data_IF_727751705434
#
_entry.id   IF_727751705434
#
_cell.length_a   1.000
_cell.length_b   1.000
_cell.length_c   1.000
_cell.angle_alpha   90.00
_cell.angle_beta   90.00
_cell.angle_gamma   90.00
#
_symmetry.space_group_name_H-M   'P 1'
#
loop_
_entity.id
_entity.type
_entity.pdbx_description
1 polymer ?
#
# COMPACT_ATOMS: atom_id res chain seq x y z
N UNK A 1 -51.48 -5.69 26.77
CA UNK A 1 -50.28 -7.13 26.56
C UNK A 1 -49.01 -7.08 25.59
N UNK A 2 -48.05 -6.85 26.78
CA UNK A 2 -46.96 -6.87 26.46
C UNK A 2 -46.15 -6.76 24.97
N UNK A 3 -45.67 -5.93 25.31
CA UNK A 3 -44.39 -4.95 24.09
C UNK A 3 -43.18 -5.90 24.23
N UNK A 4 -42.57 -6.12 22.82
CA UNK A 4 -41.36 -6.76 22.88
C UNK A 4 -40.59 -5.59 21.82
N UNK A 5 -39.27 -5.16 23.06
CA UNK A 5 -38.68 -4.63 22.81
C UNK A 5 -37.19 -5.10 22.36
N UNK A 6 -36.81 -4.14 21.00
CA UNK A 6 -34.66 -5.42 20.71
C UNK A 6 -34.13 -5.06 22.21
N UNK A 7 -33.22 -5.67 22.94
CA UNK A 7 -32.35 -5.92 23.78
C UNK A 7 -31.31 -5.86 22.77
N UNK A 8 -30.58 -5.28 22.04
CA UNK A 8 -29.29 -5.26 21.57
C UNK A 8 -28.80 -4.31 21.29
N UNK A 9 -29.08 -3.15 22.03
CA UNK A 9 -28.09 -1.64 22.17
C UNK A 9 -28.09 -1.84 23.35
N UNK A 10 -27.83 -2.42 24.25
CA UNK A 10 -27.81 -2.22 26.20
C UNK A 10 -26.70 -3.02 25.93
N UNK A 11 -26.25 -4.52 24.78
CA UNK A 11 -25.25 -5.28 25.42
C UNK A 11 -24.41 -4.86 24.79
N UNK A 12 -24.32 -4.06 23.60
CA UNK A 12 -22.87 -4.05 23.30
C UNK A 12 -22.15 -2.58 24.13
N UNK A 13 -23.12 -1.67 24.92
CA UNK A 13 -22.34 -0.49 25.52
C UNK A 13 -22.33 -1.21 26.63
N UNK A 14 -22.92 -2.14 27.19
CA UNK A 14 -21.85 -3.22 28.57
C UNK A 14 -20.97 -3.54 28.25
N UNK A 15 -20.84 -3.97 27.24
CA UNK A 15 -19.42 -4.68 26.94
C UNK A 15 -17.93 -3.88 26.25
N UNK A 16 -18.63 -2.36 25.85
CA UNK A 16 -17.60 -1.37 26.03
C UNK A 16 -16.90 -0.96 27.11
N UNK A 17 -17.79 -0.87 28.03
CA UNK A 17 -17.90 -0.56 29.71
C UNK A 17 -16.99 -0.99 30.53
N UNK A 18 -16.83 -2.67 30.15
CA UNK A 18 -16.18 -3.49 30.63
C UNK A 18 -15.03 -3.93 30.10
N UNK A 19 -14.85 -3.40 28.84
CA UNK A 19 -13.12 -3.54 28.36
C UNK A 19 -12.33 -2.47 28.72
N UNK A 20 -12.87 -0.80 28.57
CA UNK A 20 -12.75 0.14 28.99
C UNK A 20 -12.21 -0.23 30.77
N UNK A 21 -13.43 -0.41 31.39
CA UNK A 21 -12.91 -0.53 32.93
C UNK A 21 -11.72 -1.69 33.41
N UNK A 22 -11.78 -2.39 32.90
CA UNK A 22 -10.62 -3.27 32.46
C UNK A 22 -9.57 -2.79 32.12
N UNK A 23 -9.11 -1.91 31.70
CA UNK A 23 -7.71 -1.17 31.58
C UNK A 23 -7.69 -0.20 32.33
N UNK A 24 -8.13 0.25 33.13
CA UNK A 24 -8.29 1.58 33.71
C UNK A 24 -8.20 0.79 35.35
N UNK A 25 -8.28 -0.23 35.81
CA UNK A 25 -8.74 -0.30 36.94
C UNK A 25 -7.30 -0.88 37.64
N UNK A 26 -6.80 0.28 38.26
CA UNK A 26 -5.49 0.30 39.14
C UNK A 26 -5.41 -1.17 40.33
N UNK A 27 -4.36 -2.82 39.52
CA UNK A 27 -4.75 -3.82 40.42
C UNK A 27 -3.94 -2.73 41.52
N UNK A 28 -4.13 -3.26 42.96
CA UNK A 28 -3.34 -3.24 44.04
C UNK A 28 -2.13 -4.14 44.20
N UNK A 29 -0.79 -3.31 43.56
CA UNK A 29 0.32 -3.84 43.80
C UNK A 29 0.51 -5.24 45.12
N UNK A 30 0.00 -6.23 45.23
CA UNK A 30 0.84 -7.20 45.99
C UNK A 30 2.16 -7.19 45.93
N UNK A 31 3.50 -6.34 46.94
CA UNK A 31 4.83 -6.28 46.59
C UNK A 31 4.99 -8.24 47.22
N UNK A 32 5.34 -8.61 46.15
CA UNK A 32 6.15 -10.08 46.46
C UNK A 32 7.45 -9.42 45.89
N UNK A 33 8.46 -9.88 47.07
CA UNK A 33 9.92 -9.44 46.85
C UNK A 33 9.93 -10.73 45.41
N UNK A 34 10.14 -10.52 44.43
CA UNK A 34 10.99 -11.28 43.49
C UNK A 34 11.59 -11.01 43.46
N UNK A 35 12.87 -12.23 43.57
CA UNK A 35 14.18 -12.09 44.01
C UNK A 35 15.05 -11.64 42.23
N UNK A 36 16.34 -10.67 42.23
CA UNK A 36 16.87 -10.13 40.63
C UNK A 36 16.67 -10.69 40.11
N UNK A 37 16.49 -12.46 40.05
CA UNK A 37 16.48 -12.76 38.41
C UNK A 37 15.38 -12.91 37.47
N UNK A 38 14.32 -12.33 38.02
CA UNK A 38 13.19 -12.64 37.35
C UNK A 38 12.70 -11.30 36.96
N UNK A 39 13.49 -10.25 37.13
CA UNK A 39 13.29 -8.70 36.29
C UNK A 39 13.88 -8.66 35.30
N UNK A 40 15.18 -9.24 34.99
CA UNK A 40 15.66 -9.76 34.33
C UNK A 40 15.89 -10.24 33.02
N UNK A 41 14.64 -11.15 32.68
CA UNK A 41 13.89 -11.70 31.51
C UNK A 41 12.94 -10.80 31.25
N UNK A 42 12.34 -9.88 31.68
CA UNK A 42 11.37 -9.02 30.42
C UNK A 42 12.51 -7.57 30.58
N UNK A 43 13.66 -7.70 30.16
CA UNK A 43 14.43 -6.74 29.89
C UNK A 43 14.06 -6.78 28.29
N UNK A 44 13.79 -5.28 27.74
CA UNK A 44 13.48 -5.60 26.34
C UNK A 44 15.09 -5.48 25.52
N UNK A 45 15.97 -4.82 26.35
CA UNK A 45 16.99 -4.93 25.78
C UNK A 45 17.79 -6.10 25.77
N UNK A 46 17.74 -7.09 26.35
CA UNK A 46 17.94 -8.27 26.37
C UNK A 46 17.56 -9.34 25.37
N UNK A 47 16.14 -9.28 24.97
CA UNK A 47 15.46 -9.84 23.88
C UNK A 47 15.85 -9.32 22.56
N UNK A 48 16.19 -7.87 22.56
CA UNK A 48 17.06 -7.44 21.42
C UNK A 48 18.30 -7.48 21.37
N UNK A 49 18.86 -8.09 22.55
CA UNK A 49 20.38 -8.56 22.41
C UNK A 49 20.50 -10.06 21.23
N UNK A 50 19.32 -11.07 22.32
CA UNK A 50 19.32 -12.39 21.81
C UNK A 50 18.38 -12.45 20.36
N UNK A 51 17.78 -11.35 20.24
CA UNK A 51 17.63 -11.42 18.79
C UNK A 51 18.71 -11.10 17.64
N UNK A 52 19.60 -9.94 17.63
CA UNK A 52 20.54 -9.38 17.20
C UNK A 52 21.84 -10.34 17.29
N UNK A 53 21.83 -11.41 17.42
CA UNK A 53 23.03 -12.62 17.78
C UNK A 53 22.70 -13.54 17.53
N UNK A 54 21.07 -13.52 16.56
CA UNK A 54 20.78 -14.37 15.50
C UNK A 54 20.58 -13.90 14.32
N UNK A 55 21.23 -12.56 13.60
CA UNK A 55 20.80 -11.97 12.64
C UNK A 55 22.62 -11.92 12.13
N UNK A 56 23.12 -13.25 10.92
CA UNK A 56 24.03 -13.51 10.33
C UNK A 56 24.50 -12.19 9.80
N UNK A 57 25.48 -11.61 10.00
CA UNK A 57 26.46 -10.55 9.35
C UNK A 57 26.66 -9.15 10.17
N UNK A 58 26.29 -9.29 11.26
CA UNK A 58 26.76 -8.30 12.45
C UNK A 58 27.84 -8.66 13.35
N UNK A 59 28.50 -9.97 13.69
CA UNK A 59 29.45 -10.23 14.11
C UNK A 59 30.96 -9.19 14.27
N UNK A 60 30.75 -8.44 13.10
CA UNK A 60 32.02 -7.22 13.23
C UNK A 60 32.36 -6.19 14.40
N UNK A 61 32.45 -6.14 15.00
CA UNK A 61 33.06 -5.15 16.23
C UNK A 61 32.36 -3.61 16.36
N UNK A 62 31.37 -3.64 16.17
CA UNK A 62 29.99 -2.62 16.20
C UNK A 62 29.94 -2.52 17.83
N UNK A 63 29.77 -1.12 18.68
CA UNK A 63 28.87 -1.07 19.78
C UNK A 63 27.47 -1.84 19.52
N UNK A 64 27.64 -2.36 20.55
CA UNK A 64 25.57 -3.01 20.75
C UNK A 64 24.77 -1.49 20.39
N UNK A 65 25.05 -0.26 20.76
CA UNK A 65 24.36 0.66 20.70
C UNK A 65 24.18 1.26 19.21
N UNK A 66 25.03 0.85 18.76
CA UNK A 66 25.50 1.40 16.95
C UNK A 66 24.36 0.20 16.48
N UNK A 67 24.58 -1.08 16.95
CA UNK A 67 23.53 -2.52 15.96
C UNK A 67 21.96 -1.66 16.34
N UNK A 68 21.97 -1.35 17.76
CA UNK A 68 20.34 -1.20 18.35
C UNK A 68 20.08 0.14 17.19
N UNK A 69 20.76 0.85 17.22
CA UNK A 69 20.48 2.43 16.41
C UNK A 69 20.68 1.38 14.71
N UNK A 70 21.22 1.16 14.20
CA UNK A 70 21.13 0.52 12.90
C UNK A 70 19.71 -0.36 12.48
N UNK A 71 19.20 -1.07 13.32
CA UNK A 71 17.92 -1.87 13.73
C UNK A 71 16.99 -0.94 13.32
N UNK A 72 17.24 -0.20 14.62
CA UNK A 72 15.54 0.98 14.76
C UNK A 72 15.77 2.07 13.76
N UNK A 73 16.52 2.45 13.10
CA UNK A 73 16.56 2.59 11.67
C UNK A 73 15.60 2.44 10.18
N UNK A 74 16.41 0.78 10.44
CA UNK A 74 16.33 0.01 9.17
C UNK A 74 14.54 -0.13 9.46
N UNK A 75 14.03 -0.51 10.78
CA UNK A 75 12.55 -0.61 11.07
C UNK A 75 11.81 0.44 10.96
N UNK A 76 12.25 1.43 11.32
CA UNK A 76 11.49 3.04 10.49
C UNK A 76 11.34 3.05 9.61
N UNK A 77 11.89 2.78 8.54
CA UNK A 77 12.31 2.88 7.15
C UNK A 77 11.77 1.95 6.66
N UNK A 78 11.27 0.39 7.18
CA UNK A 78 10.62 -0.54 6.08
C UNK A 78 9.28 -0.54 5.82
N UNK A 79 8.43 0.44 6.76
CA UNK A 79 6.96 0.54 6.10
C UNK A 79 6.73 1.23 4.92
N UNK A 80 8.08 2.36 5.14
CA UNK A 80 8.16 3.64 4.11
C UNK A 80 8.56 3.00 2.50
N UNK A 81 9.76 1.57 2.66
CA UNK A 81 10.00 1.87 1.40
C UNK A 81 9.09 0.58 0.80
N UNK A 82 8.24 -0.37 1.99
CA UNK A 82 7.00 -1.18 1.20
C UNK A 82 6.21 -0.39 1.06
N UNK A 83 6.05 0.82 1.27
CA UNK A 83 4.36 1.56 0.57
C UNK A 83 5.00 1.88 -0.66
N UNK A 84 6.01 2.32 -1.11
CA UNK A 84 6.86 2.98 -2.50
C UNK A 84 7.04 1.50 -3.22
N UNK A 85 6.94 0.47 -2.94
CA UNK A 85 7.89 -1.06 -3.75
C UNK A 85 5.78 -1.39 -4.35
N UNK A 86 5.19 -0.84 -4.16
CA UNK A 86 3.77 -1.19 -3.94
C UNK A 86 2.70 -0.71 -4.80
N UNK A 87 1.67 -1.13 -5.06
CA UNK A 87 0.66 -0.41 -5.72
C UNK A 87 -0.15 0.91 -5.07
N UNK A 88 0.42 1.11 -3.72
CA UNK A 88 -0.04 1.75 -2.92
C UNK A 88 -0.31 3.28 -2.71
N UNK A 89 0.39 3.77 -4.36
CA UNK A 89 0.88 5.03 -4.19
C UNK A 89 -0.34 5.29 -5.01
N UNK A 90 -0.78 4.20 -5.92
CA UNK A 90 -1.49 4.51 -7.18
C UNK A 90 -2.83 4.67 -6.36
N UNK A 91 -2.73 3.57 -5.91
CA UNK A 91 -4.70 3.41 -5.26
C UNK A 91 -4.97 4.82 -3.98
N UNK A 92 -4.37 5.47 -3.61
CA UNK A 92 -4.65 6.36 -2.69
C UNK A 92 -4.16 7.99 -3.17
N UNK A 93 -3.57 8.21 -4.83
CA UNK A 93 -3.79 9.21 -5.38
C UNK A 93 -5.37 8.72 -6.25
N UNK A 94 -5.27 8.10 -6.65
CA UNK A 94 -7.24 8.09 -7.30
C UNK A 94 -7.83 8.43 -6.49
N UNK A 95 -7.83 7.40 -5.21
CA UNK A 95 -9.14 8.00 -3.94
C UNK A 95 -8.87 9.51 -3.75
N UNK A 96 -8.20 9.69 -3.44
CA UNK A 96 -7.61 11.15 -3.11
C UNK A 96 -8.33 12.11 -4.17
N UNK A 97 -7.57 12.07 -5.29
CA UNK A 97 -8.69 12.77 -6.62
C UNK A 97 -9.53 12.58 -6.92
N UNK A 98 -10.82 11.58 -6.41
CA UNK A 98 -12.05 11.00 -6.71
C UNK A 98 -12.67 12.07 -5.16
N UNK A 99 -12.13 12.13 -3.77
CA UNK A 99 -12.62 12.74 -3.00
C UNK A 99 -12.84 14.42 -3.62
N UNK A 100 -11.31 14.91 -4.71
CA UNK A 100 -11.71 16.13 -4.46
C UNK A 100 -12.45 16.54 -5.63
N UNK A 101 -12.85 15.62 -6.70
CA UNK A 101 -13.79 15.59 -7.88
C UNK A 101 -14.84 15.83 -6.78
N UNK A 102 -15.63 15.03 -6.19
CA UNK A 102 -17.00 14.69 -5.31
C UNK A 102 -17.18 16.66 -4.77
N UNK A 103 -16.07 17.38 -4.53
CA UNK A 103 -16.13 18.19 -3.49
C UNK A 103 -16.96 18.51 -2.38
N UNK A 104 -16.83 17.12 -1.93
CA UNK A 104 -17.48 17.20 -0.28
C UNK A 104 -16.87 17.65 0.73
N UNK A 105 -16.29 18.59 0.62
CA UNK A 105 -15.51 19.19 1.95
C UNK A 105 -14.58 18.63 2.76
N UNK A 106 -13.67 17.37 2.65
CA UNK A 106 -12.88 16.41 2.98
C UNK A 106 -13.70 15.38 3.86
N UNK A 107 -15.21 15.08 2.86
CA UNK A 107 -15.39 13.99 2.88
C UNK A 107 -15.15 12.53 2.22
N UNK A 108 -14.85 11.66 2.31
CA UNK A 108 -14.51 10.86 3.39
C UNK A 108 -13.35 11.47 4.30
N UNK A 109 -13.32 11.26 5.36
CA UNK A 109 -12.06 11.92 5.75
C UNK A 109 -10.43 10.68 5.77
N UNK A 110 -9.19 11.23 5.47
CA UNK A 110 -7.99 10.87 5.00
C UNK A 110 -7.63 10.06 5.78
N UNK A 111 -8.05 9.28 7.05
CA UNK A 111 -7.93 8.43 7.42
C UNK A 111 -8.43 7.23 6.81
N UNK A 112 -9.78 7.06 6.35
CA UNK A 112 -10.46 6.20 5.42
C UNK A 112 -9.70 5.63 4.31
N UNK A 113 -9.35 7.22 3.39
CA UNK A 113 -9.12 6.85 1.97
C UNK A 113 -7.46 6.18 2.36
N UNK A 114 -6.58 6.40 3.41
CA UNK A 114 -5.44 5.59 3.58
C UNK A 114 -6.06 4.16 3.65
N UNK A 115 -6.85 3.87 4.92
CA UNK A 115 -7.06 2.50 5.61
C UNK A 115 -7.19 1.53 4.15
N UNK A 116 -8.43 2.48 3.51
CA UNK A 116 -9.25 1.49 2.14
C UNK A 116 -7.69 1.11 1.21
N UNK A 117 -6.96 2.11 1.06
CA UNK A 117 -5.92 2.03 -0.04
C UNK A 117 -5.02 0.94 0.49
N UNK A 118 -4.38 1.19 2.15
CA UNK A 118 -3.93 -0.10 2.49
C UNK A 118 -4.40 -1.09 2.18
N UNK A 119 -5.38 -1.47 2.59
CA UNK A 119 -6.82 -2.58 2.66
C UNK A 119 -6.83 -3.49 1.10
N UNK A 120 -6.37 -2.72 0.41
CA UNK A 120 -6.79 -2.99 -1.26
C UNK A 120 -5.28 -3.29 -1.77
N UNK A 121 -4.54 -2.31 -1.41
CA UNK A 121 -2.93 -2.88 -1.29
C UNK A 121 -2.38 -4.00 -1.38
N UNK A 122 -2.96 -4.56 0.21
CA UNK A 122 -2.67 -5.45 1.00
C UNK A 122 -3.63 -7.41 -0.12
N UNK A 123 -4.83 -6.53 -0.60
CA UNK A 123 -5.30 -7.62 -1.29
C UNK A 123 -4.63 -7.80 -2.46
N UNK A 124 -4.38 -7.01 -3.24
CA UNK A 124 -3.54 -7.18 -4.78
C UNK A 124 -2.14 -7.42 -4.44
N UNK A 125 -1.66 -7.44 -3.63
CA UNK A 125 -0.10 -7.90 -3.21
C UNK A 125 0.05 -9.11 -2.55
N UNK A 126 -0.81 -9.98 -1.84
CA UNK A 126 -0.90 -11.07 -1.44
C UNK A 126 -0.04 -12.06 -2.82
N UNK A 127 -0.81 -12.49 -4.02
CA UNK A 127 0.22 -13.18 -4.86
C UNK A 127 1.41 -13.51 -4.76
N UNK A 128 2.30 -11.35 -4.50
CA UNK A 128 3.21 -11.70 -4.84
C UNK A 128 3.76 -11.75 -3.28
N UNK A 129 3.41 -11.84 -2.27
CA UNK A 129 4.17 -11.69 -1.04
C UNK A 129 4.28 -13.30 -0.89
N UNK A 130 2.59 -13.73 -1.29
CA UNK A 130 3.35 -15.49 -1.16
C UNK A 130 4.44 -15.46 -2.00
N UNK A 131 4.72 -15.96 -3.24
CA UNK A 131 5.84 -15.76 -3.86
C UNK A 131 7.07 -15.38 -3.10
N UNK A 132 7.22 -14.35 -2.59
CA UNK A 132 8.51 -13.75 -1.75
C UNK A 132 8.94 -14.90 -0.67
N UNK A 133 7.40 -15.71 0.10
CA UNK A 133 7.19 -16.55 1.47
C UNK A 133 7.86 -17.89 0.47
N UNK A 134 6.84 -18.35 -0.33
CA UNK A 134 7.63 -20.06 -0.95
C UNK A 134 8.83 -19.92 -1.57
N UNK A 135 9.20 -18.70 -2.61
CA UNK A 135 10.64 -18.95 -2.79
C UNK A 135 11.53 -18.48 -2.35
N UNK A 136 11.48 -17.56 -1.07
CA UNK A 136 12.48 -17.18 -0.60
C UNK A 136 12.50 -17.45 0.62
N UNK A 137 11.79 -17.24 1.51
CA UNK A 137 11.44 -17.32 3.35
C UNK A 137 11.70 -19.09 3.61
N UNK A 138 10.76 -19.78 2.91
CA UNK A 138 10.44 -21.13 2.98
C UNK A 138 11.50 -22.22 3.08
N UNK A 139 12.31 -21.89 2.11
CA UNK A 139 13.44 -22.56 1.96
C UNK A 139 14.54 -22.46 2.84
N UNK A 140 14.80 -21.36 3.27
CA UNK A 140 16.05 -20.70 4.66
C UNK A 140 15.35 -21.32 6.15
N UNK A 141 13.84 -21.41 6.28
CA UNK A 141 12.95 -21.56 7.63
C UNK A 141 13.33 -22.98 7.61
N UNK A 142 13.28 -23.99 6.20
CA UNK A 142 12.98 -25.14 6.35
C UNK A 142 14.57 -26.07 6.30
N UNK A 143 15.36 -25.13 6.35
CA UNK A 143 16.88 -25.63 6.47
C UNK A 143 18.07 -26.06 5.10
N UNK A 144 17.01 -26.01 3.75
CA UNK A 144 17.04 -26.14 2.74
C UNK A 144 18.09 -25.70 2.04
N UNK A 145 18.08 -24.35 2.24
CA UNK A 145 19.02 -23.05 1.96
C UNK A 145 19.66 -22.60 3.39
N UNK A 146 21.06 -22.23 3.09
CA UNK A 146 21.61 -21.84 4.31
C UNK A 146 22.07 -20.67 4.32
N UNK A 147 22.10 -20.20 3.53
CA UNK A 147 22.87 -18.72 2.62
C UNK A 147 21.77 -17.72 2.37
N UNK A 148 22.17 -17.00 3.54
CA UNK A 148 21.07 -15.61 3.57
C UNK A 148 21.05 -14.42 2.68
N UNK A 149 22.49 -14.65 1.87
CA UNK A 149 22.95 -13.49 0.30
C UNK A 149 21.82 -14.37 -0.50
N UNK A 150 21.67 -15.84 -0.71
CA UNK A 150 20.70 -16.40 -1.73
C UNK A 150 19.74 -15.71 -1.63
N UNK A 151 19.24 -16.66 0.18
CA UNK A 151 17.77 -16.12 0.48
C UNK A 151 17.68 -14.79 0.06
N UNK A 152 18.03 -13.50 0.46
CA UNK A 152 17.67 -12.14 0.45
C UNK A 152 17.38 -12.36 -1.41
N UNK A 153 18.32 -12.68 -2.06
CA UNK A 153 18.18 -12.25 -3.45
C UNK A 153 16.98 -13.09 -4.22
N UNK A 154 16.50 -14.23 -3.31
CA UNK A 154 15.44 -14.93 -3.94
C UNK A 154 13.98 -14.48 -3.45
N UNK A 155 14.14 -13.70 -2.16
CA UNK A 155 13.15 -12.91 -1.61
C UNK A 155 13.18 -11.63 -2.33
N UNK A 156 13.90 -11.05 -2.64
CA UNK A 156 13.25 -9.44 -3.30
C UNK A 156 12.79 -9.88 -5.12
N UNK A 157 13.59 -10.96 -5.85
CA UNK A 157 13.03 -11.06 -7.11
C UNK A 157 11.82 -10.97 -7.19
N UNK A 158 10.83 -11.85 -6.85
CA UNK A 158 8.72 -11.48 -6.43
C UNK A 158 8.31 -10.01 -6.73
N UNK A 159 9.30 -9.03 -5.53
CA UNK A 159 8.77 -7.79 -5.93
C UNK A 159 9.28 -6.71 -6.94
N UNK A 160 10.82 -7.58 -7.32
CA UNK A 160 11.06 -6.70 -8.66
C UNK A 160 10.49 -7.25 -9.74
N UNK A 161 9.90 -8.61 -9.95
CA UNK A 161 9.06 -8.75 -11.31
C UNK A 161 7.71 -8.12 -11.10
N UNK A 162 6.90 -7.93 -9.95
CA UNK A 162 6.07 -7.28 -9.89
C UNK A 162 6.02 -5.99 -10.64
N UNK A 163 7.33 -5.04 -9.95
CA UNK A 163 7.54 -3.67 -10.55
C UNK A 163 7.95 -3.53 -11.91
N UNK A 164 8.77 -4.43 -12.34
CA UNK A 164 8.75 -5.09 -13.80
C UNK A 164 7.43 -4.59 -14.96
N UNK A 165 6.63 -5.84 -13.97
CA UNK A 165 5.26 -5.99 -14.92
C UNK A 165 4.61 -4.84 -14.98
N UNK A 166 4.61 -4.04 -13.89
CA UNK A 166 3.95 -3.05 -14.29
C UNK A 166 3.96 -1.77 -14.82
N UNK A 167 5.40 -1.73 -14.93
CA UNK A 167 6.36 -0.59 -15.80
C UNK A 167 6.34 -1.25 -17.46
N UNK A 168 6.11 -2.56 -17.75
CA UNK A 168 5.71 -2.88 -18.99
C UNK A 168 4.42 -2.74 -19.75
N UNK A 169 3.54 -2.91 -18.58
CA UNK A 169 2.00 -2.97 -19.18
C UNK A 169 1.32 -2.02 -19.20
N UNK A 170 1.92 -0.60 -18.44
CA UNK A 170 2.21 0.61 -18.93
C UNK A 170 3.24 1.28 -19.58
N UNK A 171 4.05 0.68 -20.76
CA UNK A 171 4.82 1.44 -21.41
C UNK A 171 5.45 1.79 -20.83
N UNK A 172 5.35 2.51 -19.62
CA UNK A 172 6.81 3.82 -19.25
C UNK A 172 8.36 3.31 -19.03
N UNK A 173 8.67 3.20 -19.84
CA UNK A 173 10.32 2.28 -19.88
C UNK A 173 11.35 3.46 -19.96
N UNK A 174 10.81 5.03 -20.01
CA UNK A 174 11.49 6.18 -20.00
C UNK A 174 12.21 6.85 -18.91
N UNK A 175 11.55 6.37 -17.97
CA UNK A 175 11.13 6.51 -16.29
C UNK A 175 12.94 5.64 -16.01
N UNK A 176 12.62 4.30 -16.61
CA UNK A 176 13.98 2.91 -16.28
C UNK A 176 15.14 3.88 -16.76
N UNK A 177 15.28 4.05 -18.25
CA UNK A 177 16.18 4.51 -19.20
C UNK A 177 17.31 5.90 -18.31
N UNK A 178 16.17 6.90 -17.77
CA UNK A 178 16.26 8.00 -17.49
C UNK A 178 17.51 7.47 -15.99
N UNK A 179 17.06 7.02 -15.55
CA UNK A 179 17.26 6.23 -13.84
C UNK A 179 18.91 5.73 -14.29
N UNK A 180 19.17 5.28 -15.90
CA UNK A 180 20.03 3.94 -16.04
C UNK A 180 21.50 5.10 -16.71
N UNK A 181 20.94 6.06 -17.74
CA UNK A 181 21.67 7.53 -17.89
C UNK A 181 22.25 8.43 -16.72
N UNK A 182 21.32 8.31 -15.83
CA UNK A 182 21.81 9.15 -15.03
C UNK A 182 23.09 8.09 -13.90
N UNK A 183 23.30 7.05 -13.83
CA UNK A 183 24.19 6.15 -13.73
C UNK A 183 24.97 6.17 -14.42
N UNK A 184 24.68 6.34 -16.09
CA UNK A 184 26.21 6.26 -16.89
C UNK A 184 26.11 4.94 -17.55
N UNK A 185 25.41 4.29 -17.04
CA UNK A 185 24.60 2.96 -18.31
C UNK A 185 24.53 3.29 -19.69
N UNK A 186 24.75 2.72 -20.59
CA UNK A 186 24.48 3.52 -21.69
C UNK A 186 23.29 2.59 -22.26
N UNK A 187 22.42 3.42 -22.43
CA UNK A 187 21.16 3.09 -22.35
C UNK A 187 20.78 3.49 -24.36
N UNK A 188 21.60 3.84 -25.59
CA UNK A 188 21.60 3.89 -26.44
C UNK A 188 21.36 2.82 -27.53
N UNK A 189 20.97 1.75 -27.22
CA UNK A 189 20.77 0.00 -27.82
C UNK A 189 19.39 -0.11 -26.30
N UNK A 190 18.36 -0.05 -26.66
CA UNK A 190 17.49 -0.40 -25.53
C UNK A 190 17.37 -1.98 -25.87
N UNK A 191 17.34 -2.67 -27.08
CA UNK A 191 17.05 -4.04 -27.33
C UNK A 191 18.36 -4.64 -27.00
N UNK A 192 19.95 -3.96 -26.55
CA UNK A 192 20.84 -4.76 -25.57
C UNK A 192 20.74 -4.73 -23.51
N UNK A 193 19.64 -4.30 -23.23
CA UNK A 193 19.19 -4.19 -22.42
C UNK A 193 18.34 -5.44 -21.41
N UNK A 194 19.04 -5.95 -20.51
CA UNK A 194 18.42 -7.03 -19.83
C UNK A 194 17.48 -6.85 -18.66
N UNK A 195 16.88 -7.42 -18.21
CA UNK A 195 15.99 -6.49 -16.87
C UNK A 195 17.17 -7.02 -15.64
N UNK A 196 18.51 -7.87 -15.40
CA UNK A 196 19.50 -8.19 -14.64
C UNK A 196 20.26 -7.08 -14.90
N UNK A 197 20.33 -5.71 -15.48
CA UNK A 197 21.17 -4.64 -15.78
C UNK A 197 20.79 -3.35 -15.06
N UNK A 198 18.86 -3.50 -14.68
CA UNK A 198 18.79 -2.37 -14.55
C UNK A 198 18.93 -3.45 -12.30
N UNK A 199 19.49 -2.60 -11.49
CA UNK A 199 19.31 -2.47 -10.13
C UNK A 199 18.13 -2.14 -9.28
N UNK A 200 17.93 -2.88 -8.25
CA UNK A 200 16.53 -1.93 -7.22
C UNK A 200 17.04 -0.43 -7.56
N UNK A 201 17.90 -0.16 -6.92
CA UNK A 201 17.84 1.62 -6.87
C UNK A 201 17.95 2.13 -7.76
N UNK A 202 17.48 2.09 -9.30
CA UNK A 202 17.37 2.66 -10.17
C UNK A 202 15.94 2.26 -10.60
N UNK A 203 15.25 1.04 -10.17
CA UNK A 203 13.87 0.39 -10.71
C UNK A 203 12.77 1.18 -9.73
N UNK A 204 13.89 1.12 -8.10
CA UNK A 204 12.16 2.21 -7.44
C UNK A 204 11.39 3.15 -7.86
N UNK A 205 12.79 4.26 -8.11
CA UNK A 205 12.12 5.37 -8.19
C UNK A 205 11.89 5.59 -9.88
N UNK A 206 11.87 4.32 -10.76
CA UNK A 206 11.46 4.28 -12.17
C UNK A 206 9.91 4.12 -11.66
N UNK A 207 10.10 2.63 -11.07
CA UNK A 207 8.83 2.74 -10.63
C UNK A 207 7.73 3.32 -10.06
N UNK A 208 8.35 4.47 -9.35
CA UNK A 208 7.36 5.22 -8.39
C UNK A 208 6.97 6.19 -9.37
N UNK A 209 7.96 6.55 -10.27
CA UNK A 209 7.21 7.97 -11.41
C UNK A 209 6.09 7.36 -12.38
N UNK A 210 6.57 5.99 -12.42
CA UNK A 210 5.34 5.06 -13.57
C UNK A 210 4.05 5.14 -12.55
N UNK A 211 4.09 4.77 -11.48
CA UNK A 211 2.73 4.64 -10.41
C UNK A 211 2.34 5.97 -10.54
N UNK A 212 2.95 7.04 -10.00
CA UNK A 212 2.31 8.42 -10.34
C UNK A 212 1.42 8.88 -12.02
N UNK A 213 2.37 8.38 -12.59
CA UNK A 213 1.94 8.68 -14.05
C UNK A 213 0.84 8.55 -14.04
N UNK A 214 0.83 6.85 -13.77
CA UNK A 214 -0.70 5.75 -14.19
C UNK A 214 -2.07 6.55 -13.02
N UNK A 215 -1.60 6.74 -11.80
CA UNK A 215 -2.67 7.39 -10.76
C UNK A 215 -2.91 8.69 -11.17
N UNK A 216 -2.34 9.65 -11.72
CA UNK A 216 -3.12 10.98 -12.28
C UNK A 216 -3.71 10.38 -13.63
N UNK A 217 -3.30 9.67 -14.49
CA UNK A 217 -4.48 9.34 -15.56
C UNK A 217 -5.49 8.70 -15.33
N UNK A 218 -5.34 7.45 -14.05
CA UNK A 218 -7.17 7.48 -14.15
C UNK A 218 -7.68 8.49 -13.47
N UNK A 219 -7.09 9.04 -12.18
CA UNK A 219 -7.61 10.01 -11.28
C UNK A 219 -8.36 10.84 -11.85
N UNK A 220 -7.39 11.47 -13.24
CA UNK A 220 -7.77 12.82 -14.61
C UNK A 220 -9.17 11.91 -15.39
N UNK A 221 -9.20 11.10 -15.12
CA UNK A 221 -10.38 9.81 -16.12
C UNK A 221 -11.54 10.31 -15.24
N UNK A 222 -11.01 9.85 -13.98
CA UNK A 222 -12.82 9.96 -12.95
C UNK A 222 -12.81 11.38 -12.94
N UNK A 223 -11.92 12.73 -12.66
CA UNK A 223 -12.23 13.62 -12.32
C UNK A 223 -13.06 14.47 -13.95
N UNK A 224 -13.09 13.74 -14.92
CA UNK A 224 -13.99 14.40 -16.04
C UNK A 224 -15.33 14.63 -15.94
N UNK A 225 -15.90 13.64 -15.65
CA UNK A 225 -17.23 13.89 -15.83
C UNK A 225 -17.96 14.66 -14.43
N UNK A 226 -17.11 14.85 -13.37
CA UNK A 226 -17.61 15.90 -12.08
C UNK A 226 -17.27 17.28 -12.79
N UNK A 227 -16.39 17.56 -13.68
CA UNK A 227 -15.55 18.87 -14.16
C UNK A 227 -17.12 18.86 -15.62
N UNK A 228 -17.48 18.46 -16.17
CA UNK A 228 -18.63 18.46 -16.72
C UNK A 228 -19.76 19.14 -16.06
N UNK A 229 -19.65 18.16 -14.54
CA UNK A 229 -21.14 18.93 -14.58
C UNK A 229 -21.20 19.86 -13.75
N UNK A 230 -19.93 20.11 -12.87
CA UNK A 230 -19.45 22.03 -12.69
C UNK A 230 -19.86 23.00 -13.35
N UNK A 231 -19.31 22.72 -14.97
CA UNK A 231 -19.46 23.91 -16.05
C UNK A 231 -20.45 23.99 -16.78
N UNK A 232 -21.78 22.78 -16.55
CA UNK A 232 -22.98 23.27 -17.23
C UNK A 232 -23.48 23.94 -15.86
N UNK A 233 -23.69 23.32 -14.54
CA UNK A 233 -24.47 24.03 -13.45
C UNK A 233 -23.58 25.92 -13.54
N UNK A 234 -22.26 26.14 -13.52
CA UNK A 234 -21.80 27.37 -14.01
C UNK A 234 -22.54 28.03 -14.64
N UNK A 235 -22.52 27.68 -16.14
CA UNK A 235 -23.06 28.16 -17.13
C UNK A 235 -24.62 28.52 -16.32
N UNK A 236 -25.77 27.71 -16.17
CA UNK A 236 -26.98 27.81 -15.85
C UNK A 236 -26.92 29.27 -14.95
N UNK A 237 -26.02 29.08 -13.65
CA UNK A 237 -26.19 30.38 -13.11
C UNK A 237 -26.02 31.24 -13.28
N UNK A 238 -24.93 31.63 -14.48
CA UNK A 238 -24.59 32.46 -14.75
C UNK A 238 -25.86 33.27 -15.94
N UNK A 239 -26.70 32.12 -16.76
CA UNK A 239 -27.58 32.43 -17.65
C UNK A 239 -28.90 33.25 -16.93
N UNK A 240 -28.62 32.82 -15.33
CA UNK A 240 -29.65 33.60 -15.04
C UNK A 240 -29.31 34.27 -13.48
N UNK A 241 -28.34 34.93 -14.25
CA UNK A 241 -27.80 36.16 -12.97
C UNK A 241 -27.17 36.15 -12.21
N UNK A 242 -27.03 34.71 -11.69
CA UNK A 242 -26.98 34.75 -10.14
C UNK A 242 -25.16 34.55 -10.08
N UNK A 243 -24.85 35.58 -10.34
CA UNK A 243 -22.88 35.66 -10.40
C UNK A 243 -21.98 35.63 -8.91
N UNK A 244 -23.31 35.90 -7.79
CA UNK A 244 -22.07 35.24 -6.57
C UNK A 244 -22.36 33.98 -5.86
N UNK A 245 -23.46 33.01 -6.06
CA UNK A 245 -23.39 32.21 -5.87
C UNK A 245 -22.39 31.28 -6.37
N UNK A 246 -21.48 30.67 -5.57
CA UNK A 246 -20.28 29.70 -5.83
C UNK A 246 -21.06 28.37 -6.37
N UNK A 247 -20.30 28.08 -7.72
CA UNK A 247 -21.11 27.12 -8.57
C UNK A 247 -21.49 25.62 -8.07
N UNK A 248 -19.81 25.54 -7.28
CA UNK A 248 -19.59 24.21 -6.86
C UNK A 248 -20.02 23.34 -5.22
N UNK A 249 -21.02 24.53 -5.14
CA UNK A 249 -22.00 24.17 -3.91
C UNK A 249 -23.11 23.51 -4.31
N UNK A 250 -23.71 24.49 -5.13
CA UNK A 250 -24.77 24.09 -6.21
C UNK A 250 -24.70 22.40 -6.92
N UNK A 251 -23.60 22.70 -7.45
CA UNK A 251 -23.18 21.12 -7.90
C UNK A 251 -22.78 20.01 -7.09
N UNK A 252 -22.44 20.30 -6.47
CA UNK A 252 -22.26 19.14 -4.87
C UNK A 252 -23.18 18.17 -4.67
N UNK A 253 -24.81 18.23 -4.70
CA UNK A 253 -25.64 17.71 -4.87
C UNK A 253 -25.92 16.73 -5.94
N UNK A 254 -25.35 16.94 -7.00
CA UNK A 254 -26.06 16.49 -8.26
C UNK A 254 -24.82 15.35 -8.33
N UNK A 255 -23.49 15.87 -8.25
CA UNK A 255 -22.49 15.08 -8.20
C UNK A 255 -22.12 13.84 -7.11
N UNK A 256 -22.73 13.76 -5.94
CA UNK A 256 -23.29 12.98 -5.09
C UNK A 256 -24.11 12.01 -5.94
N UNK A 257 -25.39 12.71 -6.10
CA UNK A 257 -26.35 11.96 -6.90
C UNK A 257 -26.01 10.84 -7.45
N UNK A 258 -25.23 11.71 -8.87
CA UNK A 258 -24.65 10.87 -9.88
C UNK A 258 -23.72 9.68 -9.67
N UNK A 259 -22.84 9.88 -8.17
CA UNK A 259 -22.01 8.93 -8.17
C UNK A 259 -22.69 7.87 -6.93
N UNK A 260 -23.34 7.96 -6.63
CA UNK A 260 -24.63 6.90 -6.18
C UNK A 260 -25.48 6.13 -6.89
N UNK A 261 -25.91 6.73 -7.90
CA UNK A 261 -26.74 5.87 -9.06
C UNK A 261 -25.96 4.99 -10.40
N UNK A 262 -24.42 5.38 -10.46
CA UNK A 262 -23.34 4.42 -11.08
C UNK A 262 -22.36 3.80 -10.05
N UNK A 263 -23.35 3.35 -8.81
CA UNK A 263 -22.05 2.84 -7.53
C UNK A 263 -20.64 3.16 -8.03
N UNK A 264 -20.32 4.57 -7.77
CA UNK A 264 -19.14 5.35 -8.18
C UNK A 264 -18.10 4.03 -7.21
N UNK A 265 -18.13 3.48 -6.38
CA UNK A 265 -17.25 3.45 -5.11
C UNK A 265 -17.06 2.18 -5.56
N UNK A 266 -18.03 0.86 -6.51
CA UNK A 266 -17.54 -0.34 -6.91
C UNK A 266 -16.75 0.15 -8.24
N UNK A 267 -17.24 0.67 -8.91
CA UNK A 267 -16.51 1.06 -10.50
C UNK A 267 -14.95 1.55 -10.31
N UNK A 268 -14.98 2.79 -9.17
CA UNK A 268 -13.55 2.93 -8.98
C UNK A 268 -12.61 1.96 -8.36
N UNK A 269 -13.00 1.46 -7.32
CA UNK A 269 -11.98 0.42 -6.82
C UNK A 269 -12.40 -0.50 -8.07
N UNK A 270 -12.99 -0.92 -8.45
CA UNK A 270 -12.92 -1.60 -9.29
C UNK A 270 -12.18 -1.92 -10.44
N UNK A 271 -11.90 -0.65 -11.25
CA UNK A 271 -10.71 0.05 -12.19
C UNK A 271 -9.78 0.23 -11.60
N UNK A 272 -9.47 0.75 -9.83
CA UNK A 272 -7.86 0.50 -9.22
C UNK A 272 -7.32 -1.00 -9.60
N UNK A 273 -8.25 -1.63 -9.03
CA UNK A 273 -8.00 -3.20 -8.76
C UNK A 273 -7.89 -3.62 -9.79
N UNK A 274 -8.40 -3.80 -11.57
CA UNK A 274 -7.98 -4.22 -12.61
C UNK A 274 -6.90 -3.35 -13.34
N UNK A 275 -6.33 -2.22 -13.16
CA UNK A 275 -5.49 -1.76 -13.73
C UNK A 275 -4.07 -2.02 -13.03
N UNK A 276 -4.46 -2.91 -11.80
CA UNK A 276 -2.40 -3.22 -11.79
C UNK A 276 -2.61 -5.24 -12.04
N UNK A 277 -1.51 -5.10 -12.75
CA UNK A 277 -1.47 -6.26 -14.09
C UNK A 277 -0.61 -7.02 -12.56
N UNK A 278 -1.06 -8.38 -12.40
CA UNK A 278 -0.05 -9.63 -12.07
C UNK A 278 0.83 -10.52 -12.99
N UNK A 279 1.65 -10.69 -12.63
CA UNK A 279 2.59 -11.40 -12.93
C UNK A 279 2.25 -12.67 -13.43
N UNK A 280 1.72 -13.40 -12.78
CA UNK A 280 0.68 -14.66 -13.25
C UNK A 280 -0.22 -14.24 -14.26
N UNK A 281 -1.05 -13.25 -14.42
CA UNK A 281 -2.12 -13.27 -15.61
C UNK A 281 -1.67 -12.68 -16.60
N UNK A 282 0.02 -12.17 -16.66
CA UNK A 282 0.80 -12.14 -18.28
C UNK A 282 0.98 -13.67 -18.70
N UNK A 283 1.50 -14.74 -17.30
CA UNK A 283 1.85 -15.91 -17.85
C UNK A 283 0.49 -16.84 -18.45
N UNK A 284 -0.46 -16.90 -17.88
CA UNK A 284 -1.67 -17.60 -18.03
C UNK A 284 -2.20 -17.00 -19.32
N UNK A 285 -2.01 -15.74 -20.18
CA UNK A 285 -2.36 -15.00 -20.71
C UNK A 285 -1.79 -15.93 -22.44
N UNK A 286 -0.40 -15.88 -21.90
CA UNK A 286 0.30 -16.35 -22.71
C UNK A 286 -0.13 -17.55 -22.96
N UNK A 287 0.25 -18.76 -22.09
CA UNK A 287 -0.49 -19.94 -22.06
C UNK A 287 -1.67 -20.50 -23.03
N UNK A 288 -2.38 -19.31 -22.41
CA UNK A 288 -3.95 -19.94 -23.39
C UNK A 288 -3.83 -19.22 -24.97
N UNK A 289 -2.89 -18.42 -25.14
CA UNK A 289 -3.13 -18.33 -26.40
C UNK A 289 -2.40 -19.37 -27.36
N UNK A 290 -1.48 -20.17 -26.86
CA UNK A 290 -0.72 -21.59 -27.01
C UNK A 290 -1.59 -22.95 -27.19
N UNK A 291 -2.89 -22.63 -26.20
CA UNK A 291 -3.94 -24.20 -26.38
C UNK A 291 -4.74 -23.39 -27.15
N UNK A 292 -5.20 -22.31 -27.82
CA UNK A 292 -5.92 -22.30 -28.96
C UNK A 292 -5.93 -22.05 -30.31
N UNK A 293 -5.69 -23.31 -30.29
CA UNK A 293 -5.56 -23.58 -32.09
C UNK A 293 -6.04 -25.02 -32.36
N UNK A 294 -7.39 -24.96 -32.90
CA UNK A 294 -8.32 -25.97 -32.86
C UNK A 294 -7.71 -27.29 -33.80
#
# INVERSE_FOLDING_TARGET
MNSCRPKTFTQVTCWLTIVVASVMSPRPALAQTAGPSELDSINPIRLLEETMESVPGLEGGLSTSINILILLTVLSLAPSILIMCTCFMRIVIVLSMLRQALGTQGLPPSQIIIGLSLFLTFVIMTPTAQRMYVEGIRPYTTGVEKDYMVTWDRTKQPLRDFMFTQIEATGNWSGVYMMLNYRGIDTSDPGSLTRSDVDMLSLIPAFILCELKVAFLMGFRIYLPFLVIDMVIASLLISMGMLMLPPVLISLPFKVLLFVLVDGWQLVTGSVMTSVVQPEQIVSAASGVLTGVP
#
